data_IF_883914059803
#
_entry.id   IF_883914059803
#
_cell.length_a   1.000
_cell.length_b   1.000
_cell.length_c   1.000
_cell.angle_alpha   90.00
_cell.angle_beta   90.00
_cell.angle_gamma   90.00
#
_symmetry.space_group_name_H-M   'P 1'
#
loop_
_entity.id
_entity.type
_entity.pdbx_description
1 polymer ?
#
# COMPACT_ATOMS: atom_id res chain seq x y z
N UNK A 1 23.19 9.99 -1.70
CA UNK A 1 22.49 8.66 -1.50
C UNK A 1 21.16 8.96 -1.17
N UNK A 2 19.87 7.90 -2.01
CA UNK A 2 18.89 7.99 -1.67
C UNK A 2 18.31 8.21 -0.46
N UNK A 3 17.81 9.02 -0.12
CA UNK A 3 17.54 9.28 1.61
C UNK A 3 16.11 8.99 2.23
N UNK A 4 15.53 8.36 0.88
CA UNK A 4 13.80 8.63 1.47
C UNK A 4 13.63 6.60 0.85
N UNK A 5 12.47 6.19 1.51
CA UNK A 5 12.47 5.24 1.33
C UNK A 5 11.61 5.38 0.00
N UNK A 6 11.04 6.30 -1.03
CA UNK A 6 10.10 6.76 -2.23
C UNK A 6 11.21 6.59 -3.23
N UNK A 7 12.45 7.00 -2.95
CA UNK A 7 13.57 6.80 -4.12
C UNK A 7 14.08 5.69 -4.46
N UNK A 8 13.97 4.99 -3.38
CA UNK A 8 14.57 3.38 -3.31
C UNK A 8 13.94 2.91 -4.43
N UNK A 9 12.27 3.08 -3.96
CA UNK A 9 10.91 2.49 -4.80
C UNK A 9 10.85 3.08 -6.40
N UNK A 10 11.29 4.32 -6.89
CA UNK A 10 11.05 5.03 -7.53
C UNK A 10 12.82 4.27 -8.76
N UNK A 11 13.68 4.27 -7.82
CA UNK A 11 14.96 3.48 -8.28
C UNK A 11 14.54 1.83 -8.46
N UNK A 12 13.31 1.42 -7.90
CA UNK A 12 13.37 0.16 -8.28
C UNK A 12 12.38 -0.13 -10.14
N UNK A 13 11.67 0.88 -9.64
CA UNK A 13 10.67 0.97 -10.83
C UNK A 13 11.14 1.38 -12.03
N UNK A 14 12.08 2.23 -12.05
CA UNK A 14 13.12 2.70 -13.20
C UNK A 14 13.92 0.82 -13.59
N UNK A 15 14.70 0.69 -12.92
CA UNK A 15 15.38 -0.95 -13.08
C UNK A 15 14.42 -1.39 -13.53
N UNK A 16 13.18 -1.88 -13.23
CA UNK A 16 12.56 -3.29 -13.69
C UNK A 16 12.03 -2.49 -15.30
N UNK A 17 11.48 -1.35 -15.32
CA UNK A 17 10.82 -0.83 -16.75
C UNK A 17 11.76 -0.93 -17.99
N UNK A 18 13.69 -0.59 -17.38
CA UNK A 18 14.36 -0.59 -18.18
C UNK A 18 14.86 -1.86 -18.22
N UNK A 19 14.99 -2.71 -17.90
CA UNK A 19 15.03 -4.59 -18.15
C UNK A 19 13.93 -4.58 -18.93
N UNK A 20 12.95 -4.27 -18.84
CA UNK A 20 11.68 -4.92 -19.32
C UNK A 20 11.99 -4.21 -21.03
N UNK A 21 12.44 -3.11 -21.13
CA UNK A 21 12.31 -2.45 -22.40
C UNK A 21 13.70 -2.95 -23.06
N UNK A 22 14.91 -3.51 -22.56
CA UNK A 22 15.79 -4.63 -23.35
C UNK A 22 15.45 -5.31 -23.73
N UNK A 23 14.47 -6.62 -22.61
CA UNK A 23 14.76 -8.13 -22.72
C UNK A 23 13.30 -8.13 -23.89
N UNK A 24 12.08 -7.32 -23.35
CA UNK A 24 11.16 -7.59 -24.16
C UNK A 24 11.13 -6.95 -25.63
N UNK A 25 10.06 -7.19 -26.80
CA UNK A 25 10.06 -6.60 -27.69
C UNK A 25 9.01 -5.27 -27.95
N UNK A 26 9.18 -4.11 -26.42
CA UNK A 26 8.50 -3.20 -25.84
C UNK A 26 9.04 -2.02 -26.38
N UNK A 27 8.62 -0.96 -26.44
CA UNK A 27 8.51 0.59 -26.27
C UNK A 27 7.83 1.44 -25.67
N UNK A 28 8.33 2.54 -25.24
CA UNK A 28 7.62 3.46 -24.40
C UNK A 28 6.65 3.70 -25.25
N UNK A 29 5.84 3.83 -24.18
CA UNK A 29 4.13 4.69 -24.82
C UNK A 29 3.70 5.62 -24.94
N UNK A 30 4.53 6.52 -24.03
CA UNK A 30 4.33 8.27 -23.83
C UNK A 30 5.64 9.05 -23.70
N UNK A 31 5.50 10.33 -23.73
CA UNK A 31 6.40 11.16 -23.39
C UNK A 31 6.79 11.33 -21.87
N UNK A 32 5.67 11.09 -20.97
CA UNK A 32 5.77 11.24 -19.75
C UNK A 32 6.67 10.05 -18.62
N UNK A 33 6.43 8.69 -19.41
CA UNK A 33 6.87 7.33 -19.14
C UNK A 33 8.75 7.46 -19.63
N UNK A 34 8.77 8.58 -20.63
CA UNK A 34 10.45 9.17 -21.11
C UNK A 34 10.71 9.71 -20.07
N UNK A 35 10.05 10.92 -19.73
CA UNK A 35 10.75 11.70 -18.79
C UNK A 35 10.93 11.24 -17.00
N UNK A 36 9.91 10.09 -16.75
CA UNK A 36 10.22 9.25 -15.51
C UNK A 36 11.32 8.13 -15.31
N UNK A 37 11.55 7.94 -16.62
CA UNK A 37 13.10 7.00 -16.96
C UNK A 37 13.93 7.75 -16.83
N UNK A 38 14.15 9.46 -17.32
CA UNK A 38 15.20 10.16 -17.34
C UNK A 38 15.09 10.17 -15.88
N UNK A 39 14.41 10.77 -15.49
CA UNK A 39 14.47 11.70 -13.83
C UNK A 39 15.01 10.42 -12.97
N UNK A 40 14.51 9.27 -12.94
CA UNK A 40 14.50 8.00 -11.86
C UNK A 40 15.99 7.49 -12.08
N UNK A 41 16.82 7.43 -13.58
CA UNK A 41 17.96 7.38 -14.11
C UNK A 41 18.80 7.54 -13.00
N UNK A 42 18.54 8.72 -12.33
CA UNK A 42 19.56 9.40 -12.13
C UNK A 42 19.69 8.86 -10.25
N UNK A 43 18.56 8.45 -9.72
CA UNK A 43 17.91 7.67 -8.73
C UNK A 43 18.74 6.29 -8.23
N UNK A 44 18.87 5.84 -9.14
CA UNK A 44 19.26 4.26 -9.69
C UNK A 44 20.80 4.75 -9.71
N UNK A 45 21.03 5.64 -10.36
CA UNK A 45 22.66 5.34 -10.63
C UNK A 45 23.27 6.39 -9.41
N UNK A 46 22.87 6.95 -8.13
CA UNK A 46 22.99 7.57 -6.93
C UNK A 46 22.68 6.44 -6.20
N UNK A 47 22.12 5.01 -6.24
CA UNK A 47 22.50 3.94 -4.69
C UNK A 47 23.34 3.16 -5.24
N UNK A 48 24.14 2.74 -3.66
CA UNK A 48 25.41 1.68 -3.93
C UNK A 48 24.97 0.61 -4.85
N UNK A 49 26.60 0.46 -5.66
CA UNK A 49 26.86 -0.55 -6.51
C UNK A 49 26.19 -1.82 -6.12
N UNK A 50 26.68 -2.22 -4.87
CA UNK A 50 25.47 -3.58 -4.10
C UNK A 50 24.27 -3.72 -4.89
N UNK A 51 23.27 -2.21 -4.47
CA UNK A 51 22.29 -2.40 -4.16
C UNK A 51 21.82 -1.61 -6.06
N UNK A 52 22.23 -1.66 -6.73
CA UNK A 52 22.09 -1.67 -8.44
C UNK A 52 22.01 -3.01 -8.71
N UNK A 53 23.32 -3.66 -8.51
CA UNK A 53 23.67 -5.11 -9.17
C UNK A 53 22.32 -5.74 -8.73
N UNK A 54 21.89 -5.97 -7.17
CA UNK A 54 20.72 -6.49 -6.88
C UNK A 54 19.84 -6.12 -7.53
N UNK A 55 19.05 -5.33 -7.44
CA UNK A 55 17.94 -4.49 -8.39
C UNK A 55 17.89 -5.06 -9.40
N UNK A 56 19.12 -4.96 -10.71
CA UNK A 56 19.11 -5.83 -11.61
C UNK A 56 18.66 -6.67 -11.32
N UNK A 57 19.54 -7.58 -10.78
CA UNK A 57 19.57 -9.30 -11.21
C UNK A 57 17.96 -9.90 -10.70
N UNK A 58 17.33 -8.85 -9.58
CA UNK A 58 15.83 -8.84 -9.22
C UNK A 58 15.36 -9.10 -10.27
N UNK A 59 14.91 -7.89 -11.16
CA UNK A 59 13.91 -7.60 -12.39
C UNK A 59 14.39 -8.05 -13.48
N UNK A 60 15.72 -8.69 -14.05
CA UNK A 60 15.77 -9.73 -14.87
C UNK A 60 15.27 -10.73 -14.37
N UNK A 61 15.16 -11.69 -12.78
CA UNK A 61 14.55 -12.66 -13.10
C UNK A 61 12.49 -12.31 -13.34
N UNK A 62 12.14 -10.98 -12.78
CA UNK A 62 10.78 -10.71 -12.99
C UNK A 62 10.49 -10.49 -14.63
N UNK A 63 11.80 -9.98 -15.18
CA UNK A 63 11.45 -9.70 -16.51
C UNK A 63 11.40 -11.15 -17.74
N UNK A 64 12.12 -11.65 -17.01
CA UNK A 64 11.94 -13.36 -17.76
C UNK A 64 10.67 -13.94 -16.96
N UNK A 65 10.19 -14.23 -16.08
CA UNK A 65 9.20 -15.03 -15.83
C UNK A 65 8.12 -14.16 -16.20
N UNK A 66 8.01 -12.64 -16.55
CA UNK A 66 6.46 -11.81 -17.03
C UNK A 66 6.82 -12.76 -18.53
N UNK A 67 7.85 -12.32 -19.29
CA UNK A 67 7.92 -13.04 -20.65
C UNK A 67 7.55 -14.28 -21.03
N UNK A 68 7.86 -14.73 -20.13
CA UNK A 68 7.36 -16.46 -20.14
C UNK A 68 5.99 -16.74 -20.14
N UNK A 69 5.52 -15.70 -18.73
CA UNK A 69 3.57 -16.14 -18.13
C UNK A 69 2.74 -15.40 -18.85
N UNK A 70 3.36 -14.52 -19.47
CA UNK A 70 2.22 -13.40 -19.31
C UNK A 70 2.29 -12.31 -20.82
N UNK A 71 3.72 -12.79 -21.80
CA UNK A 71 3.76 -11.62 -23.13
C UNK A 71 2.96 -12.75 -24.07
N UNK A 72 3.14 -13.80 -24.11
CA UNK A 72 2.67 -15.04 -24.56
C UNK A 72 1.41 -14.48 -24.93
N UNK A 73 0.72 -13.72 -24.22
CA UNK A 73 -0.97 -13.94 -24.33
C UNK A 73 -1.24 -12.55 -25.18
N UNK A 74 0.00 -11.60 -25.15
CA UNK A 74 -0.41 -10.29 -25.52
C UNK A 74 0.31 -9.89 -27.16
N UNK A 75 -0.52 -9.65 -27.81
CA UNK A 75 0.04 -9.58 -29.58
C UNK A 75 0.58 -8.40 -29.95
N UNK A 76 2.66 -8.24 -30.68
CA UNK A 76 2.90 -6.89 -30.76
C UNK A 76 1.96 -6.31 -31.98
N UNK A 77 2.29 -4.39 -31.84
CA UNK A 77 3.24 -4.11 -30.96
C UNK A 77 2.78 -4.17 -29.59
N UNK A 78 3.84 -4.12 -28.96
CA UNK A 78 3.81 -3.58 -26.93
C UNK A 78 4.48 -2.33 -26.78
N UNK A 79 3.71 -1.97 -25.96
CA UNK A 79 4.11 -0.95 -25.32
C UNK A 79 4.02 -0.70 -23.57
N UNK A 80 5.26 0.12 -23.15
CA UNK A 80 5.43 0.20 -21.98
C UNK A 80 5.33 1.60 -21.04
N UNK A 81 4.13 1.89 -20.22
CA UNK A 81 3.69 2.90 -19.45
C UNK A 81 4.21 2.43 -18.19
N UNK A 82 4.76 4.11 -17.43
CA UNK A 82 4.73 4.20 -15.90
C UNK A 82 3.72 4.72 -15.76
N UNK A 83 3.22 4.13 -14.52
CA UNK A 83 1.94 5.01 -13.87
C UNK A 83 2.11 5.84 -12.80
N UNK A 84 1.37 6.79 -12.64
CA UNK A 84 1.86 7.83 -11.40
C UNK A 84 0.93 7.62 -10.62
N UNK A 85 0.68 8.66 -8.99
CA UNK A 85 0.24 8.41 -7.82
C UNK A 85 -1.14 9.00 -8.19
N UNK A 86 -1.62 9.17 -9.33
CA UNK A 86 -2.67 10.17 -10.17
C UNK A 86 -3.31 9.15 -10.31
N UNK A 87 -3.14 7.84 -10.93
CA UNK A 87 -4.17 6.63 -11.42
C UNK A 87 -4.11 6.08 -10.10
N UNK A 88 -3.18 5.65 -8.70
CA UNK A 88 -3.13 5.20 -7.78
C UNK A 88 -4.53 5.95 -6.65
N UNK A 89 -4.80 7.45 -7.28
CA UNK A 89 -6.08 7.83 -6.34
C UNK A 89 -7.42 7.14 -7.13
N UNK A 90 -7.12 7.23 -8.21
CA UNK A 90 -8.14 6.78 -9.09
C UNK A 90 -8.55 5.04 -9.04
N UNK A 91 -7.93 4.62 -7.94
CA UNK A 91 -7.91 2.98 -7.69
C UNK A 91 -7.22 2.42 -8.29
N UNK A 92 -6.26 2.30 -9.19
CA UNK A 92 -4.82 1.83 -10.14
C UNK A 92 -3.92 1.93 -9.18
N UNK A 93 -3.75 0.37 -8.66
CA UNK A 93 -2.25 0.45 -8.17
C UNK A 93 -1.20 0.22 -8.56
N UNK A 94 -1.22 -0.27 -10.42
CA UNK A 94 -0.14 -0.25 -11.00
C UNK A 94 0.91 0.55 -11.08
N UNK A 95 2.10 0.30 -11.17
CA UNK A 95 3.16 0.80 -11.27
C UNK A 95 3.98 1.00 -12.55
N UNK A 96 3.67 -0.05 -13.32
CA UNK A 96 4.19 -0.24 -14.46
C UNK A 96 2.90 -1.29 -15.81
N UNK A 97 2.43 -0.64 -16.76
CA UNK A 97 1.87 -1.21 -17.77
C UNK A 97 2.34 -2.12 -18.38
N UNK A 98 2.25 -2.84 -19.63
CA UNK A 98 2.34 -3.50 -20.52
C UNK A 98 1.21 -3.80 -21.81
N UNK A 99 1.13 -2.69 -22.44
CA UNK A 99 -0.05 -2.33 -23.51
C UNK A 99 -0.15 -3.39 -24.94
N UNK A 100 -0.76 -3.85 -25.45
CA UNK A 100 -1.12 -4.69 -26.76
C UNK A 100 -2.48 -4.59 -27.26
N UNK A 101 -2.77 -2.81 -28.08
CA UNK A 101 -3.84 -3.14 -28.38
C UNK A 101 -4.90 -2.40 -27.11
N UNK A 102 -5.76 -3.22 -27.61
CA UNK A 102 -6.79 -2.68 -26.04
C UNK A 102 -6.48 -4.00 -24.39
N UNK A 103 -5.15 -4.83 -24.99
CA UNK A 103 -5.04 -5.48 -23.54
C UNK A 103 -3.66 -4.51 -22.71
N UNK A 104 -3.84 -5.10 -21.55
CA UNK A 104 -3.20 -4.51 -20.62
C UNK A 104 -2.38 -5.51 -19.61
N UNK A 105 -1.12 -5.71 -19.45
CA UNK A 105 -1.04 -6.42 -18.23
C UNK A 105 -0.15 -5.20 -17.26
N UNK A 106 -0.72 -5.40 -16.12
CA UNK A 106 -0.66 -4.58 -14.83
C UNK A 106 0.58 -4.85 -13.65
N UNK A 107 1.40 -4.49 -13.49
CA UNK A 107 2.41 -4.69 -12.18
C UNK A 107 2.63 -3.32 -11.62
N UNK A 108 2.25 -3.73 -10.45
CA UNK A 108 2.43 -2.86 -9.33
C UNK A 108 3.73 -3.55 -8.18
N UNK A 109 4.68 -2.47 -8.28
CA UNK A 109 6.12 -3.40 -7.76
C UNK A 109 6.62 -2.60 -6.36
N UNK A 110 7.24 -3.34 -5.37
CA UNK A 110 7.18 -3.56 -4.02
C UNK A 110 8.82 -3.79 -3.67
N UNK A 111 9.16 -3.24 -3.14
CA UNK A 111 10.49 -3.64 -2.02
C UNK A 111 10.62 -3.76 -0.90
N UNK A 112 10.43 -4.90 -0.39
CA UNK A 112 10.68 -5.52 1.11
C UNK A 112 8.89 -5.59 1.62
N UNK A 113 7.72 -4.77 0.85
CA UNK A 113 6.64 -4.70 1.57
C UNK A 113 5.72 -5.01 1.15
N UNK A 114 5.07 -5.65 1.49
CA UNK A 114 3.82 -6.62 2.06
C UNK A 114 2.27 -6.02 2.13
N UNK A 115 2.30 -5.02 2.91
CA UNK A 115 0.88 -4.05 2.90
C UNK A 115 0.49 -3.81 1.48
N UNK A 116 -1.15 -4.21 1.64
CA UNK A 116 -1.82 -3.87 0.31
C UNK A 116 -2.35 -2.04 0.23
N UNK A 117 -2.18 -1.71 1.29
CA UNK A 117 -2.72 -0.33 1.24
C UNK A 117 -2.29 0.19 3.19
N UNK A 118 -1.98 1.80 2.78
CA UNK A 118 -1.95 2.38 4.37
C UNK A 118 -2.95 3.56 4.21
N UNK A 119 -3.56 3.07 5.04
CA UNK A 119 -5.08 3.91 5.29
C UNK A 119 -5.21 4.52 6.31
N UNK A 120 -5.31 5.52 6.40
CA UNK A 120 -5.49 7.00 7.95
C UNK A 120 -6.67 6.41 8.37
N UNK A 121 -7.32 6.49 9.50
CA UNK A 121 -8.38 6.01 10.08
C UNK A 121 -9.43 7.17 9.67
N UNK A 122 -9.12 8.68 10.30
CA UNK A 122 -9.73 9.58 10.02
C UNK A 122 -10.43 9.90 8.42
N UNK A 123 -9.85 9.41 7.90
CA UNK A 123 -10.61 9.07 5.65
C UNK A 123 -11.66 8.34 5.95
N UNK A 124 -11.72 7.12 6.59
CA UNK A 124 -12.57 6.13 6.71
C UNK A 124 -13.76 6.21 5.69
N UNK A 125 -14.86 7.50 5.94
CA UNK A 125 -15.89 7.54 5.24
C UNK A 125 -16.08 7.65 3.94
N UNK A 126 -14.87 8.34 3.20
CA UNK A 126 -13.94 8.27 1.94
C UNK A 126 -13.81 6.92 1.62
N UNK A 127 -13.08 6.03 2.27
CA UNK A 127 -12.76 4.83 2.17
C UNK A 127 -13.85 3.86 1.48
N UNK A 128 -14.67 4.19 2.54
CA UNK A 128 -16.08 3.32 2.10
C UNK A 128 -17.23 4.08 1.52
N UNK A 129 -16.82 4.69 0.89
CA UNK A 129 -17.52 5.55 -0.25
C UNK A 129 -19.08 5.95 -0.33
N UNK A 130 -19.32 6.47 1.46
CA UNK A 130 -19.86 6.96 1.59
C UNK A 130 -19.79 8.68 1.66
N UNK A 131 -21.08 9.30 0.69
CA UNK A 131 -21.15 10.76 0.91
C UNK A 131 -21.89 11.14 1.81
N UNK A 132 -21.86 11.38 2.93
CA UNK A 132 -22.55 12.40 4.22
C UNK A 132 -21.84 13.07 4.85
N UNK A 133 -21.62 14.64 4.67
CA UNK A 133 -20.87 15.49 5.21
C UNK A 133 -21.15 15.10 6.49
N UNK A 134 -22.42 15.04 7.22
CA UNK A 134 -23.03 15.28 9.08
C UNK A 134 -22.22 14.04 9.37
N UNK A 135 -22.73 12.97 8.93
CA UNK A 135 -22.13 11.28 9.72
C UNK A 135 -20.07 11.64 9.76
N UNK A 136 -19.69 12.22 8.70
CA UNK A 136 -18.28 11.99 8.24
C UNK A 136 -17.85 13.00 9.12
N UNK A 137 -18.35 14.15 9.39
CA UNK A 137 -18.07 15.09 10.55
C UNK A 137 -18.27 14.62 12.28
N UNK A 138 -19.62 13.79 11.78
CA UNK A 138 -19.50 12.82 13.82
C UNK A 138 -18.31 11.89 14.21
N UNK A 139 -17.97 10.93 12.85
CA UNK A 139 -16.39 10.46 13.15
C UNK A 139 -15.45 11.04 13.29
N UNK A 140 -15.40 12.47 12.25
CA UNK A 140 -14.10 12.91 12.54
C UNK A 140 -13.73 13.21 13.98
N UNK A 141 -14.84 13.29 14.78
CA UNK A 141 -14.96 14.18 15.74
C UNK A 141 -15.12 13.30 17.19
N UNK A 142 -15.16 12.09 16.94
CA UNK A 142 -15.31 11.16 17.75
C UNK A 142 -13.40 10.58 17.67
N UNK A 143 -12.77 10.49 16.38
CA UNK A 143 -11.49 10.34 16.20
C UNK A 143 -10.87 11.51 17.22
N UNK A 144 -11.24 13.19 17.07
CA UNK A 144 -10.33 13.80 17.53
C UNK A 144 -10.62 14.16 19.24
N UNK A 145 -11.63 13.07 19.72
CA UNK A 145 -11.83 13.34 21.20
C UNK A 145 -10.74 12.26 21.53
N UNK A 146 -10.64 10.82 20.71
CA UNK A 146 -9.27 9.99 21.06
C UNK A 146 -7.88 10.19 20.99
N UNK A 147 -7.57 11.19 20.16
CA UNK A 147 -7.04 12.38 19.49
C UNK A 147 -6.62 13.22 21.16
N UNK A 148 -7.60 13.90 21.38
CA UNK A 148 -7.57 14.53 22.64
C UNK A 148 -7.22 13.85 24.11
N UNK A 149 -7.55 12.71 24.27
CA UNK A 149 -7.51 12.12 25.42
C UNK A 149 -5.72 11.81 25.70
N UNK A 150 -5.50 11.35 24.30
CA UNK A 150 -3.81 10.70 24.06
C UNK A 150 -3.05 12.20 24.82
N UNK A 151 -3.70 13.12 23.99
CA UNK A 151 -2.17 14.49 24.26
C UNK A 151 -3.18 14.58 26.12
N UNK A 152 -4.36 14.83 26.56
CA UNK A 152 -3.98 15.10 28.03
C UNK A 152 -3.46 14.27 29.00
N UNK A 153 -3.08 12.64 28.62
CA UNK A 153 -2.24 11.84 29.04
C UNK A 153 -0.60 12.21 28.79
N UNK A 154 -0.36 12.08 27.48
CA UNK A 154 1.03 12.73 27.39
C UNK A 154 1.82 13.88 28.04
N UNK A 155 0.80 14.74 28.42
CA UNK A 155 0.76 16.34 29.02
C UNK A 155 1.46 16.37 30.17
N UNK A 156 1.22 14.66 30.75
CA UNK A 156 1.76 14.38 32.06
C UNK A 156 2.93 13.22 32.36
N UNK A 157 3.41 13.35 31.42
CA UNK A 157 4.63 12.73 31.19
C UNK A 157 5.86 13.54 31.50
N UNK A 158 6.74 13.76 31.70
CA UNK A 158 8.43 14.11 31.64
C UNK A 158 8.98 13.94 30.16
N UNK A 159 8.36 14.40 29.30
CA UNK A 159 8.74 14.30 27.99
C UNK A 159 9.91 15.37 27.41
N UNK A 160 10.98 14.79 26.84
CA UNK A 160 12.19 15.90 26.62
C UNK A 160 11.81 16.49 25.29
N UNK A 161 11.47 15.63 24.51
CA UNK A 161 10.59 16.14 22.82
C UNK A 161 8.99 15.05 22.82
N UNK A 162 8.66 15.91 21.98
CA UNK A 162 7.07 15.57 21.45
C UNK A 162 7.25 14.21 20.65
N UNK A 163 7.65 13.17 21.26
CA UNK A 163 7.63 11.60 20.20
C UNK A 163 6.97 10.97 20.84
N UNK A 164 6.34 10.03 20.38
CA UNK A 164 5.63 8.39 20.47
C UNK A 164 6.34 7.70 21.17
N UNK A 165 7.56 7.88 20.58
CA UNK A 165 8.63 6.67 21.19
C UNK A 165 8.85 7.09 22.82
N UNK A 166 9.03 8.27 23.23
CA UNK A 166 9.34 8.99 24.57
C UNK A 166 7.85 8.74 25.32
N UNK A 167 6.38 8.92 24.76
CA UNK A 167 5.31 8.39 25.31
C UNK A 167 5.81 7.14 25.58
N UNK A 168 5.60 6.22 24.76
CA UNK A 168 6.20 4.55 24.95
C UNK A 168 6.87 3.90 26.27
N UNK A 169 7.95 4.48 25.88
CA UNK A 169 8.70 4.63 26.83
C UNK A 169 8.38 4.90 28.58
N UNK A 170 7.51 5.65 28.57
CA UNK A 170 7.33 6.41 30.15
C UNK A 170 6.56 5.79 30.54
N UNK A 171 5.38 5.31 29.34
CA UNK A 171 3.82 5.52 30.10
C UNK A 171 3.03 4.42 28.71
N UNK A 172 3.67 3.15 28.51
CA UNK A 172 3.70 2.20 26.78
C UNK A 172 1.99 2.23 27.00
N UNK A 173 1.01 1.91 27.91
CA UNK A 173 -0.45 2.22 28.04
C UNK A 173 -1.45 2.94 27.34
N UNK A 174 -0.22 4.39 27.71
CA UNK A 174 -0.94 5.30 26.79
C UNK A 174 -1.14 5.19 25.32
N UNK A 175 -0.17 4.41 24.63
CA UNK A 175 -0.09 4.19 23.67
C UNK A 175 -1.08 2.86 22.93
N UNK A 176 -0.87 2.19 24.15
CA UNK A 176 -1.54 0.55 23.96
C UNK A 176 -3.27 1.63 23.78
N UNK A 177 -3.78 2.42 24.20
CA UNK A 177 -5.22 2.78 24.88
C UNK A 177 -4.76 3.51 23.14
N UNK A 178 -4.76 4.40 23.22
CA UNK A 178 -4.70 5.06 21.54
C UNK A 178 -4.96 3.89 20.76
N UNK A 179 -4.34 3.03 20.58
CA UNK A 179 -3.97 2.45 19.54
C UNK A 179 -5.44 1.56 19.51
N UNK A 180 -5.99 1.20 20.37
CA UNK A 180 -7.04 -0.06 21.01
C UNK A 180 -8.27 0.64 21.13
N UNK A 181 -8.18 2.38 21.14
CA UNK A 181 -9.41 2.85 21.43
C UNK A 181 -9.72 3.42 19.65
N UNK A 182 -8.90 3.94 18.65
CA UNK A 182 -8.73 3.78 17.46
C UNK A 182 -8.82 2.69 16.86
N UNK A 183 -8.52 1.50 16.99
CA UNK A 183 -9.20 0.37 16.10
C UNK A 183 -10.72 -0.25 16.31
N UNK A 184 -10.84 -0.07 17.88
CA UNK A 184 -12.47 -0.07 18.54
C UNK A 184 -13.07 0.56 17.68
N UNK A 185 -12.91 2.01 17.44
CA UNK A 185 -13.90 3.37 17.12
C UNK A 185 -13.80 2.54 15.13
N UNK A 186 -12.95 2.25 14.56
CA UNK A 186 -12.41 1.53 13.24
C UNK A 186 -13.38 0.96 12.99
N UNK A 187 -13.41 -0.48 13.45
CA UNK A 187 -13.76 -1.48 13.61
C UNK A 187 -15.93 -1.86 14.11
N UNK A 188 -15.80 -0.88 14.90
CA UNK A 188 -17.20 -0.81 15.10
C UNK A 188 -17.94 -0.24 14.15
N UNK A 189 -17.38 1.16 12.87
CA UNK A 189 -17.79 1.87 11.92
C UNK A 189 -18.18 0.83 10.91
N UNK A 190 -16.87 0.17 10.57
CA UNK A 190 -16.96 -0.72 9.71
C UNK A 190 -17.75 -1.95 9.87
N UNK A 191 -18.30 -2.44 11.14
CA UNK A 191 -19.08 -3.34 11.32
C UNK A 191 -20.76 -2.71 10.88
N UNK A 192 -21.27 -0.94 11.13
CA UNK A 192 -22.02 -0.41 10.98
C UNK A 192 -22.28 -0.50 9.56
N UNK A 193 -21.36 -0.22 8.81
CA UNK A 193 -21.26 -0.12 7.22
C UNK A 193 -21.15 -1.61 6.52
N UNK A 194 -21.37 -2.69 6.56
CA UNK A 194 -21.19 -4.28 6.22
C UNK A 194 -21.46 -3.95 4.79
N UNK A 195 -22.54 -3.12 4.51
CA UNK A 195 -23.23 -3.08 3.03
C UNK A 195 -21.91 -2.26 1.78
N UNK A 196 -20.96 -1.63 2.59
CA UNK A 196 -20.30 -0.52 1.66
C UNK A 196 -19.14 -1.67 1.57
N UNK A 197 -18.78 -2.67 2.19
CA UNK A 197 -17.54 -3.88 1.54
C UNK A 197 -17.09 -3.71 0.32
N UNK A 198 -17.86 -3.53 -0.96
CA UNK A 198 -17.44 -3.36 -2.35
C UNK A 198 -16.39 -2.50 -2.32
N UNK A 199 -16.73 -1.05 -2.24
CA UNK A 199 -16.03 0.17 -1.95
C UNK A 199 -15.03 0.01 -1.25
N UNK A 200 -14.78 -0.01 0.27
CA UNK A 200 -13.69 -0.32 0.77
C UNK A 200 -12.94 -1.84 0.72
N UNK A 201 -13.51 -3.00 -0.31
CA UNK A 201 -12.50 -3.94 -0.55
C UNK A 201 -11.51 -3.23 -1.97
N UNK A 202 -12.50 -2.66 -2.82
CA UNK A 202 -11.56 -1.97 -4.20
C UNK A 202 -10.49 -0.40 -3.15
N UNK A 203 -10.78 -0.17 -2.66
CA UNK A 203 -9.68 0.96 -1.98
C UNK A 203 -8.34 0.26 -1.24
N UNK A 204 -9.06 -0.81 -0.78
CA UNK A 204 -7.82 -1.64 -0.39
C UNK A 204 -7.25 -1.98 -1.53
N UNK A 205 -7.49 -3.27 -2.18
CA UNK A 205 -6.65 -4.16 -3.39
C UNK A 205 -6.64 -3.12 -4.99
N UNK A 206 -7.73 -2.35 -5.18
CA UNK A 206 -7.72 -1.62 -6.46
C UNK A 206 -8.78 -2.07 -6.82
N UNK A 207 -9.27 -1.63 -8.17
CA UNK A 207 -10.52 -2.05 -9.46
C UNK A 207 -9.92 -2.31 -10.42
N UNK A 208 -8.35 -2.21 -10.39
CA UNK A 208 -7.96 -3.17 -11.49
C UNK A 208 -6.96 -4.21 -11.39
N UNK A 209 -7.37 -5.14 -13.06
CA UNK A 209 -6.44 -6.64 -12.11
C UNK A 209 -4.83 -6.50 -12.57
N UNK A 210 -3.97 -7.05 -12.08
CA UNK A 210 -2.55 -6.71 -11.53
C UNK A 210 -1.63 -7.90 -10.65
N UNK A 211 -0.66 -7.96 -10.97
CA UNK A 211 0.53 -8.66 -10.78
C UNK A 211 1.09 -7.61 -9.73
N UNK A 212 0.83 -8.12 -7.57
CA UNK A 212 2.37 -7.16 -7.32
C UNK A 212 2.79 -8.08 -6.99
N UNK A 213 4.63 -7.51 -7.48
CA UNK A 213 5.86 -8.02 -7.50
C UNK A 213 6.76 -7.44 -6.32
N UNK A 214 6.72 -8.37 -5.21
CA UNK A 214 7.46 -7.80 -3.65
C UNK A 214 8.91 -8.59 -4.26
N UNK A 215 9.92 -7.74 -4.67
CA UNK A 215 11.41 -7.86 -4.09
C UNK A 215 11.52 -7.94 -3.00
N UNK A 216 12.34 -9.07 -2.41
CA UNK A 216 12.70 -9.44 -1.05
C UNK A 216 14.22 -10.11 -0.96
N UNK A 217 14.97 -10.02 -0.12
CA UNK A 217 16.15 -10.19 0.13
C UNK A 217 16.28 -11.84 0.11
N UNK A 218 15.24 -12.94 -0.50
CA UNK A 218 15.12 -13.81 -0.04
C UNK A 218 14.66 -14.42 -1.44
N UNK A 219 14.35 -13.62 -2.35
CA UNK A 219 13.69 -13.38 -3.81
C UNK A 219 12.67 -12.90 -4.14
N UNK A 220 11.94 -13.46 -5.20
CA UNK A 220 10.37 -12.78 -5.54
C UNK A 220 9.54 -13.33 -5.58
N UNK A 221 8.36 -12.56 -4.41
CA UNK A 221 7.36 -12.93 -4.66
C UNK A 221 6.04 -12.16 -5.31
N UNK A 222 5.32 -12.99 -6.17
CA UNK A 222 4.47 -12.59 -7.18
C UNK A 222 2.88 -12.62 -6.47
N UNK A 223 2.22 -11.84 -6.20
CA UNK A 223 0.70 -11.97 -5.77
C UNK A 223 -0.13 -11.57 -6.81
N UNK A 224 -1.11 -13.02 -7.41
CA UNK A 224 -1.97 -12.91 -8.60
C UNK A 224 -3.15 -11.69 -7.54
N UNK A 225 -3.84 -10.77 -8.54
CA UNK A 225 -5.04 -10.20 -8.20
C UNK A 225 -6.03 -9.86 -9.58
N UNK A 226 -6.06 -11.35 -9.96
CA UNK A 226 -6.75 -10.86 -10.91
C UNK A 226 -8.11 -11.66 -10.80
N UNK A 227 -9.28 -11.63 -11.40
CA UNK A 227 -10.73 -12.26 -11.08
C UNK A 227 -10.91 -12.38 -9.94
N UNK A 228 -10.72 -11.51 -8.86
CA UNK A 228 -11.69 -11.24 -7.99
C UNK A 228 -13.14 -10.73 -7.68
N UNK A 229 -13.73 -11.69 -7.57
CA UNK A 229 -15.36 -11.27 -7.03
C UNK A 229 -15.56 -10.67 -5.98
N UNK A 230 -16.00 -8.97 -6.25
CA UNK A 230 -16.07 -8.23 -5.04
C UNK A 230 -16.87 -8.72 -4.16
N UNK A 231 -16.82 -8.60 -2.97
CA UNK A 231 -17.55 -9.07 -1.70
C UNK A 231 -19.02 -8.01 -1.79
N UNK A 232 -19.83 -8.43 -0.98
CA UNK A 232 -21.01 -7.59 -0.63
C UNK A 232 -21.28 -7.45 1.21
N UNK A 233 -20.43 -8.56 1.72
CA UNK A 233 -20.53 -7.90 3.02
C UNK A 233 -18.93 -8.07 3.57
N UNK A 234 -18.61 -7.53 4.68
CA UNK A 234 -17.45 -7.53 5.64
C UNK A 234 -18.01 -7.58 7.16
N UNK A 235 -17.08 -8.20 7.52
CA UNK A 235 -16.69 -8.28 8.90
C UNK A 235 -15.42 -7.69 9.67
N UNK A 236 -15.20 -7.06 10.92
CA UNK A 236 -14.70 -6.55 11.31
C UNK A 236 -13.98 -6.97 12.84
N UNK A 237 -13.00 -7.16 13.54
CA UNK A 237 -13.06 -7.88 14.74
C UNK A 237 -11.80 -6.89 15.23
N UNK A 238 -11.29 -7.34 16.53
CA UNK A 238 -10.32 -6.65 17.36
C UNK A 238 -9.31 -7.65 17.41
N UNK A 239 -7.99 -7.64 17.30
CA UNK A 239 -6.90 -9.00 17.49
C UNK A 239 -5.82 -7.89 18.10
N UNK A 240 -5.81 -8.66 19.72
CA UNK A 240 -5.09 -7.36 20.92
C UNK A 240 -5.30 -5.69 20.77
N UNK A 241 -4.35 -5.01 21.25
CA UNK A 241 -4.51 -3.56 20.95
C UNK A 241 -4.42 -2.95 19.90
N UNK A 242 -3.79 -3.44 18.93
CA UNK A 242 -3.40 -2.59 17.66
C UNK A 242 -3.59 -3.19 16.56
N UNK A 243 -4.73 -4.40 16.40
CA UNK A 243 -5.12 -4.31 14.96
C UNK A 243 -6.47 -4.47 14.66
N UNK A 244 -6.70 -4.39 13.45
CA UNK A 244 -8.18 -5.04 13.28
C UNK A 244 -8.06 -6.14 12.39
N UNK A 245 -8.63 -7.40 12.22
CA UNK A 245 -8.87 -8.75 11.70
C UNK A 245 -10.39 -8.14 10.87
N UNK A 246 -10.24 -8.00 9.20
CA UNK A 246 -11.06 -7.57 8.47
C UNK A 246 -11.21 -8.77 7.34
N UNK A 247 -12.53 -9.36 7.30
CA UNK A 247 -12.77 -10.87 6.96
C UNK A 247 -14.17 -10.09 5.63
N UNK A 248 -14.32 -10.56 4.61
CA UNK A 248 -15.03 -10.56 3.52
C UNK A 248 -15.57 -11.73 3.32
N UNK A 249 -16.73 -12.09 2.24
CA UNK A 249 -17.78 -12.67 2.37
C UNK A 249 -17.06 -13.23 1.03
N UNK A 250 -16.64 -12.70 0.28
CA UNK A 250 -15.51 -13.00 -1.21
C UNK A 250 -14.14 -14.23 -0.83
N UNK A 251 -13.90 -14.21 0.74
CA UNK A 251 -13.33 -14.76 1.20
C UNK A 251 -11.96 -14.27 1.33
N UNK A 252 -11.84 -12.99 1.18
CA UNK A 252 -10.27 -12.60 1.50
C UNK A 252 -10.24 -11.94 3.42
N UNK A 253 -8.96 -11.79 3.66
CA UNK A 253 -8.75 -11.59 5.04
C UNK A 253 -7.79 -10.40 5.11
N UNK A 254 -7.78 -9.69 5.61
CA UNK A 254 -6.91 -8.60 5.95
C UNK A 254 -6.44 -8.45 7.84
N UNK A 255 -5.91 -8.37 7.49
CA UNK A 255 -4.77 -7.46 9.05
C UNK A 255 -4.21 -5.80 8.81
N UNK A 256 -5.24 -5.47 9.74
CA UNK A 256 -4.81 -4.01 9.56
C UNK A 256 -4.49 -3.66 10.80
N UNK A 257 -2.89 -3.38 10.81
CA UNK A 257 -2.12 -2.89 12.13
C UNK A 257 -2.11 -1.38 12.13
N UNK A 258 -2.59 -0.78 13.05
CA UNK A 258 -2.15 0.66 13.36
C UNK A 258 -1.35 0.69 13.90
N UNK A 259 -0.25 2.14 13.31
CA UNK A 259 0.74 2.55 13.60
C UNK A 259 1.10 3.90 13.91
N UNK A 260 1.95 4.67 14.40
CA UNK A 260 2.29 6.17 14.04
C UNK A 260 2.87 6.22 12.71
N UNK A 261 2.78 6.76 12.30
CA UNK A 261 3.51 7.70 10.63
C UNK A 261 4.20 8.49 10.85
N UNK A 262 4.53 9.21 11.81
CA UNK A 262 5.67 9.97 12.09
C UNK A 262 6.07 9.76 13.69
N UNK A 263 7.24 9.91 13.68
CA UNK A 263 7.95 9.53 14.93
C UNK A 263 7.52 10.73 16.24
N UNK A 264 7.23 12.21 16.02
CA UNK A 264 6.67 13.15 16.36
C UNK A 264 5.53 12.96 16.80
N UNK A 265 5.00 14.04 17.58
CA UNK A 265 3.53 14.81 17.73
C UNK A 265 3.07 16.06 18.14
N UNK A 266 2.15 16.92 17.86
CA UNK A 266 1.89 18.04 17.94
C UNK A 266 1.09 18.29 18.90
N UNK A 267 0.48 19.09 19.75
CA UNK A 267 -0.53 19.29 20.66
C UNK A 267 -1.59 20.06 19.89
N UNK A 268 -2.34 19.46 19.74
CA UNK A 268 -3.81 20.13 19.00
C UNK A 268 -3.70 20.08 17.60
N UNK A 269 -3.15 19.32 16.85
CA UNK A 269 -2.74 18.92 15.56
C UNK A 269 -3.30 17.41 15.77
N UNK A 270 -3.42 16.67 14.45
CA UNK A 270 -4.37 15.62 14.03
C UNK A 270 -3.11 14.53 13.91
N UNK A 271 -3.07 13.41 14.81
CA UNK A 271 -2.06 12.81 15.33
C UNK A 271 -1.84 11.82 14.01
N UNK A 272 -0.54 11.76 13.13
CA UNK A 272 -0.40 10.93 12.43
C UNK A 272 -0.49 9.39 12.37
N UNK A 273 -1.15 8.64 12.39
CA UNK A 273 -1.85 7.65 12.43
C UNK A 273 -1.99 6.79 10.88
N UNK A 274 -1.75 5.83 11.08
CA UNK A 274 -2.00 4.75 9.46
C UNK A 274 -2.48 3.42 10.10
N UNK A 275 -3.11 2.47 8.92
CA UNK A 275 -3.11 1.13 9.57
C UNK A 275 -2.31 1.13 8.29
N UNK A 276 -1.49 -0.03 8.64
CA UNK A 276 -0.54 -0.52 7.73
C UNK A 276 -1.70 -2.86 7.53
N UNK A 277 -2.27 -2.46 6.39
CA UNK A 277 -3.29 -3.57 6.18
C UNK A 277 -2.33 -4.30 4.82
N UNK A 278 -2.40 -6.26 5.52
CA UNK A 278 -1.39 -6.81 5.35
C UNK A 278 -2.91 -7.93 4.55
N UNK A 279 -2.64 -8.80 3.39
CA UNK A 279 -3.46 -10.09 3.24
C UNK A 279 -3.47 -10.74 4.06
N UNK A 280 -3.84 -11.43 4.66
CA UNK A 280 -3.31 -12.93 5.49
C UNK A 280 -3.55 -14.07 5.46
N UNK A 281 -3.95 -14.41 3.59
CA UNK A 281 -3.37 -15.48 2.69
C UNK A 281 -4.70 -16.34 3.08
N UNK A 282 -5.70 -15.83 2.56
CA UNK A 282 -6.59 -17.16 2.26
C UNK A 282 -7.37 -16.18 0.88
N UNK A 283 -7.62 -17.60 -0.07
CA UNK A 283 -7.74 -17.77 -1.85
C UNK A 283 -8.18 -16.25 -2.06
N UNK A 284 -8.75 -15.30 -3.32
CA UNK A 284 -7.49 -16.39 -4.65
C UNK A 284 -6.49 -15.52 -4.79
N UNK A 285 -5.33 -15.14 -3.78
CA UNK A 285 -4.21 -14.41 -4.60
C UNK A 285 -3.21 -15.95 -4.65
N UNK A 286 -3.32 -16.13 -5.47
CA UNK A 286 -2.07 -17.30 -5.89
C UNK A 286 -0.69 -16.37 -5.63
N UNK A 287 0.22 -17.08 -5.14
CA UNK A 287 1.90 -16.98 -5.02
C UNK A 287 2.66 -17.58 -5.81
N UNK A 288 3.29 -17.04 -6.84
CA UNK A 288 4.21 -17.17 -6.85
C UNK A 288 5.52 -17.06 -6.26
N UNK A 289 6.56 -17.62 -6.40
CA UNK A 289 7.91 -17.68 -6.00
C UNK A 289 9.14 -18.04 -7.13
N UNK A 290 9.84 -16.99 -7.22
CA UNK A 290 11.21 -17.03 -8.24
C UNK A 290 11.98 -17.02 -7.22
N UNK A 291 13.27 -18.32 -7.11
CA UNK A 291 14.28 -18.12 -6.46
C UNK A 291 15.13 -17.07 -6.42
#
# INVERSE_FOLDING_TARGET
>A
MATTSNDQGRALEYCLANVLLTQLPCQIHDIKTQLDQQRDQLRFQGLPAATQTYYQQQCQKVARWIGQNRMLRLTPPLTLRRLTDEEATQGNPTDIEIRSGDQCYNVSLKHNHHAVKHQRPASLYAQLGIVNPTEEQYYRDSIKVIETRFYQQASTLPLQALEFNQVKSHAPAVIDQLYQSICQHVAATLNQHTQQARYFFAFLVGNTAFDKIIITSSGVEILHFYQITAPTTMQASLQGNNYILLTFDNQFTFRMRIHTASSRFEYGKALSLKFDTQSTGQAPIFTTRLP
#
